data_IF_299043372023
#
_entry.id   IF_299043372023
#
_cell.length_a   1.000
_cell.length_b   1.000
_cell.length_c   1.000
_cell.angle_alpha   90.00
_cell.angle_beta   90.00
_cell.angle_gamma   90.00
#
_symmetry.space_group_name_H-M   'P 1'
#
loop_
_entity.id
_entity.type
_entity.pdbx_description
1 polymer ?
#
# COMPACT_ATOMS: atom_id res chain seq x y z
N UNK A 1 -12.13 1.61 10.24
CA UNK A 1 -11.89 -0.42 10.19
C UNK A 1 -10.35 -0.67 10.27
N UNK A 2 -9.77 -1.84 10.94
CA UNK A 2 -8.54 -2.27 11.49
C UNK A 2 -7.68 -2.40 9.86
N UNK A 3 -6.67 -2.26 10.17
CA UNK A 3 -5.70 -3.05 9.47
C UNK A 3 -5.51 -4.30 9.31
N UNK A 4 -5.73 -4.27 8.03
CA UNK A 4 -5.02 -6.37 8.38
C UNK A 4 -3.87 -6.40 7.23
N UNK A 5 -3.33 -7.53 7.72
CA UNK A 5 -1.93 -7.96 6.67
C UNK A 5 -1.99 -8.44 5.46
N UNK A 6 -1.76 -8.22 4.70
CA UNK A 6 -1.99 -8.19 3.05
C UNK A 6 -0.98 -9.58 2.56
N UNK A 7 -1.29 -10.77 1.78
CA UNK A 7 -0.46 -11.35 1.98
C UNK A 7 -0.14 -11.21 0.21
N UNK A 8 -0.82 -11.18 -0.59
CA UNK A 8 -0.56 -10.11 -2.03
C UNK A 8 -1.72 -9.07 -2.26
N UNK A 9 -1.26 -8.44 -3.52
CA UNK A 9 -1.91 -7.52 -3.78
C UNK A 9 -2.45 -7.78 -5.56
N UNK A 10 -3.04 -7.12 -6.11
CA UNK A 10 -2.82 -6.20 -8.03
C UNK A 10 -3.53 -5.03 -7.57
N UNK A 11 -2.24 -4.33 -8.43
CA UNK A 11 -2.86 -3.24 -8.76
C UNK A 11 -3.26 -3.09 -10.65
N UNK A 12 -4.35 -2.20 -10.44
CA UNK A 12 -4.76 -1.46 -11.84
C UNK A 12 -4.69 -0.09 -11.82
N UNK A 13 -4.24 0.83 -12.80
CA UNK A 13 -4.07 1.68 -13.26
C UNK A 13 -4.89 1.90 -14.75
N UNK A 14 -6.08 3.18 -14.54
CA UNK A 14 -6.66 3.71 -16.07
C UNK A 14 -5.90 4.38 -16.32
N UNK A 15 -5.17 4.42 -17.72
CA UNK A 15 -4.64 6.06 -18.05
C UNK A 15 -6.12 6.95 -18.26
N UNK A 16 -7.04 6.35 -19.12
CA UNK A 16 -8.14 7.29 -19.33
C UNK A 16 -8.50 8.07 -18.62
N UNK A 17 -8.72 7.20 -17.10
CA UNK A 17 -9.42 8.26 -16.36
C UNK A 17 -8.75 8.80 -15.37
N UNK A 18 -7.04 8.82 -15.29
CA UNK A 18 -6.05 9.23 -14.56
C UNK A 18 -6.42 8.58 -13.14
N UNK A 19 -6.77 7.64 -12.88
CA UNK A 19 -7.37 6.64 -11.98
C UNK A 19 -6.54 4.84 -11.50
N UNK A 20 -6.66 4.85 -10.40
CA UNK A 20 -6.02 3.25 -10.08
C UNK A 20 -6.55 2.70 -8.75
N UNK A 21 -6.57 1.62 -8.76
CA UNK A 21 -6.78 0.97 -7.80
C UNK A 21 -6.03 -0.42 -7.64
N UNK A 22 -6.28 -0.94 -5.89
CA UNK A 22 -5.41 -2.24 -5.16
C UNK A 22 -6.55 -3.24 -5.54
N UNK A 23 -6.26 -4.45 -4.97
CA UNK A 23 -6.80 -5.12 -4.67
C UNK A 23 -5.96 -5.98 -3.47
N UNK A 24 -6.35 -5.89 -2.33
CA UNK A 24 -5.53 -6.49 -1.62
C UNK A 24 -6.12 -7.96 -0.95
N UNK A 25 -5.12 -9.18 -0.71
CA UNK A 25 -5.64 -10.35 -0.43
C UNK A 25 -4.91 -10.55 0.40
N UNK A 26 -5.74 -10.37 1.89
CA UNK A 26 -5.69 -10.51 3.27
C UNK A 26 -5.02 -12.03 3.60
N UNK A 27 -4.74 -12.01 5.19
CA UNK A 27 -3.94 -12.91 5.32
C UNK A 27 -5.41 -14.45 5.70
N UNK A 28 -6.35 -13.90 6.28
CA UNK A 28 -7.95 -14.58 6.39
C UNK A 28 -8.03 -15.09 4.56
N UNK A 29 -7.53 -14.90 3.67
CA UNK A 29 -8.16 -15.14 2.43
C UNK A 29 -9.33 -14.01 2.08
N UNK A 30 -9.78 -13.06 2.64
CA UNK A 30 -10.49 -11.91 1.95
C UNK A 30 -10.11 -11.16 0.83
N UNK A 31 -10.49 -10.97 0.07
CA UNK A 31 -9.94 -9.92 -1.12
C UNK A 31 -10.83 -9.04 -1.36
N UNK A 32 -10.60 -7.22 -1.35
CA UNK A 32 -11.29 -6.20 -1.12
C UNK A 32 -10.56 -5.22 -2.00
N UNK A 33 -11.67 -4.66 -2.43
CA UNK A 33 -10.98 -3.87 -3.82
C UNK A 33 -10.42 -2.39 -2.47
N UNK A 34 -9.80 -1.29 -3.35
CA UNK A 34 -9.61 -0.41 -3.09
C UNK A 34 -10.34 0.80 -3.39
N UNK A 35 -10.38 2.02 -2.96
CA UNK A 35 -11.16 3.22 -3.45
C UNK A 35 -10.22 3.58 -4.74
N UNK A 36 -10.28 4.64 -5.41
CA UNK A 36 -10.04 4.83 -6.48
C UNK A 36 -8.73 5.91 -6.24
N UNK A 37 -7.27 6.26 -6.48
CA UNK A 37 -6.72 6.54 -6.14
C UNK A 37 -6.01 7.45 -7.58
N UNK A 38 -5.70 8.54 -6.87
CA UNK A 38 -4.89 9.55 -8.13
C UNK A 38 -3.57 8.88 -8.33
N UNK A 39 -2.64 9.65 -9.43
CA UNK A 39 -1.81 9.33 -10.01
C UNK A 39 -0.19 9.22 -8.73
N UNK A 40 -0.39 10.24 -8.10
CA UNK A 40 0.60 10.42 -6.84
C UNK A 40 0.10 9.55 -5.56
N UNK A 41 -0.76 9.41 -5.33
CA UNK A 41 -1.21 7.97 -4.37
C UNK A 41 -1.25 6.92 -4.78
N UNK A 42 -1.47 6.20 -5.89
CA UNK A 42 -1.47 5.23 -6.76
C UNK A 42 0.52 5.03 -6.58
N UNK A 43 1.31 5.58 -6.49
CA UNK A 43 2.39 5.64 -7.62
C UNK A 43 3.04 5.31 -5.67
N UNK A 44 2.72 6.61 -4.81
CA UNK A 44 3.02 5.86 -3.08
C UNK A 44 2.43 4.52 -2.50
N UNK A 45 1.24 4.60 -2.86
CA UNK A 45 0.99 2.70 -2.49
C UNK A 45 2.16 1.64 -2.91
N UNK A 46 2.22 1.71 -4.41
CA UNK A 46 3.20 0.77 -5.07
C UNK A 46 4.88 0.48 -4.46
N UNK A 47 4.94 1.99 -4.07
CA UNK A 47 6.51 2.18 -3.80
C UNK A 47 6.32 1.24 -2.33
N UNK A 48 5.80 1.37 -1.12
CA UNK A 48 5.29 0.93 -0.54
C UNK A 48 5.21 -0.66 -0.15
N UNK A 49 4.64 -0.83 -1.28
CA UNK A 49 4.18 -2.73 -1.39
C UNK A 49 5.65 -3.29 -1.79
N UNK A 50 6.59 -2.68 -2.72
CA UNK A 50 7.88 -2.97 -3.31
C UNK A 50 8.54 -3.24 -1.98
N UNK A 51 8.19 -3.32 -0.49
CA UNK A 51 8.96 -3.98 0.12
C UNK A 51 8.94 -5.61 0.81
N UNK A 52 9.88 -6.28 1.30
CA UNK A 52 10.21 -7.22 1.62
C UNK A 52 9.53 -7.67 3.18
N UNK A 53 9.10 -6.44 3.65
CA UNK A 53 8.64 -6.82 5.01
C UNK A 53 7.46 -6.49 4.86
N UNK A 54 6.77 -7.02 6.08
CA UNK A 54 4.93 -7.46 6.17
C UNK A 54 4.44 -6.07 6.40
N UNK A 55 3.80 -6.23 5.18
CA UNK A 55 2.21 -5.09 5.10
C UNK A 55 1.32 -5.24 5.77
N UNK A 56 0.66 -3.95 6.04
CA UNK A 56 -1.18 -4.37 6.70
C UNK A 56 -1.61 -3.03 5.68
N UNK A 57 -2.70 -3.12 5.41
CA UNK A 57 -3.19 -2.22 4.84
C UNK A 57 -5.20 -2.10 5.28
N UNK A 58 -5.32 -1.18 4.86
CA UNK A 58 -6.87 -0.96 4.59
C UNK A 58 -7.53 -0.35 3.36
N UNK A 59 -8.48 -1.38 2.97
CA UNK A 59 -8.50 -0.90 1.98
C UNK A 59 -9.52 0.24 1.03
N UNK A 60 -10.43 0.71 2.28
CA UNK A 60 -11.67 1.52 2.60
C UNK A 60 -10.63 2.88 2.29
N UNK A 61 -9.63 2.91 3.28
CA UNK A 61 -8.55 4.20 2.39
C UNK A 61 -7.98 4.36 1.64
N UNK A 62 -7.64 2.96 1.08
CA UNK A 62 -6.46 2.73 0.23
C UNK A 62 -4.69 2.84 1.38
N UNK A 63 -4.86 3.15 2.55
CA UNK A 63 -3.85 2.97 3.27
C UNK A 63 -3.38 1.90 3.21
N UNK A 64 -1.35 2.07 3.36
CA UNK A 64 -0.46 0.86 3.55
C UNK A 64 0.35 1.33 4.91
N UNK A 65 0.95 0.25 5.61
CA UNK A 65 2.00 -0.04 6.44
C UNK A 65 2.30 -0.77 6.45
N UNK A 66 3.85 -0.63 6.66
CA UNK A 66 4.77 -1.49 6.90
C UNK A 66 4.63 -1.91 8.53
N UNK A 67 5.52 -2.64 9.03
CA UNK A 67 6.05 -3.41 10.23
C UNK A 67 7.27 -2.94 9.75
N UNK A 68 7.59 -1.74 10.19
CA UNK A 68 9.82 -1.53 10.16
C UNK A 68 9.90 -2.11 11.95
N UNK A 69 10.80 -3.01 12.39
CA UNK A 69 11.71 -2.87 13.33
C UNK A 69 12.46 -1.29 13.06
N UNK A 70 13.00 -0.88 14.81
CA UNK A 70 13.42 0.31 14.42
C UNK A 70 14.55 -0.14 13.81
N UNK A 71 14.40 0.57 12.38
CA UNK A 71 15.87 0.35 11.77
C UNK A 71 16.00 2.08 12.23
N UNK A 72 17.56 2.34 12.81
CA UNK A 72 18.12 4.13 13.18
C UNK A 72 17.69 4.61 12.08
N UNK A 73 16.25 5.68 12.24
CA UNK A 73 16.60 6.95 11.05
C UNK A 73 17.78 7.50 10.62
N UNK A 74 18.75 6.71 10.08
CA UNK A 74 19.80 7.95 9.67
C UNK A 74 19.04 8.71 8.87
N UNK A 75 18.97 9.90 9.72
CA UNK A 75 18.57 11.24 9.08
C UNK A 75 20.30 11.72 9.02
N UNK A 76 20.04 11.50 7.66
CA UNK A 76 21.26 12.48 6.80
C UNK A 76 21.04 13.95 7.03
N UNK A 77 21.38 14.36 8.06
CA UNK A 77 21.31 15.93 8.07
C UNK A 77 22.42 16.64 6.81
N UNK A 78 21.23 17.48 5.97
CA UNK A 78 22.53 17.90 5.26
C UNK A 78 23.45 18.98 5.97
N UNK A 79 24.48 19.36 5.71
CA UNK A 79 25.66 20.53 6.07
C UNK A 79 24.76 21.69 5.77
#
# INVERSE_FOLDING_TARGET
MEMKRITSYQALWRPQDNKGHFWFTYFDGDRERTIDLDAESFRIVLEILDTDKPIFGDHTTASVAVHSAPTEIKVGAWA
#
